data_IF_323252789348
#
_entry.id   IF_323252789348
#
_cell.length_a   1.000
_cell.length_b   1.000
_cell.length_c   1.000
_cell.angle_alpha   90.00
_cell.angle_beta   90.00
_cell.angle_gamma   90.00
#
_symmetry.space_group_name_H-M   'P 1'
#
loop_
_entity.id
_entity.type
_entity.pdbx_description
1 polymer ?
#
# COMPACT_ATOMS: atom_id res chain seq x y z
N UNK A 1 -29.69 -0.29 24.75
CA UNK A 1 -28.68 -1.05 25.21
C UNK A 1 -28.21 -2.36 24.02
N UNK A 2 -29.19 -3.00 23.40
CA UNK A 2 -29.34 -3.86 22.39
C UNK A 2 -28.13 -3.57 21.65
N UNK A 3 -28.36 -1.98 20.97
CA UNK A 3 -27.85 -1.31 19.50
C UNK A 3 -26.60 -1.07 19.71
N UNK A 4 -26.21 -0.80 21.06
CA UNK A 4 -24.48 -0.02 21.44
C UNK A 4 -23.66 -1.15 21.54
N UNK A 5 -24.48 -1.88 21.98
CA UNK A 5 -23.60 -3.64 22.57
C UNK A 5 -23.35 -4.06 20.86
N UNK A 6 -24.09 -4.38 19.90
CA UNK A 6 -23.99 -4.60 18.69
C UNK A 6 -23.25 -3.46 17.67
N UNK A 7 -23.18 -2.63 18.04
CA UNK A 7 -21.82 -1.65 17.39
C UNK A 7 -20.59 -1.92 17.82
N UNK A 8 -20.42 -1.92 19.36
CA UNK A 8 -19.15 -1.93 20.15
C UNK A 8 -18.75 -3.28 19.82
N UNK A 9 -19.60 -4.81 19.59
CA UNK A 9 -18.95 -5.73 18.80
C UNK A 9 -18.13 -6.37 17.45
N UNK A 10 -19.11 -5.04 16.68
CA UNK A 10 -18.73 -5.24 15.24
C UNK A 10 -16.83 -4.45 15.57
N UNK A 11 -17.36 -3.03 15.83
CA UNK A 11 -16.09 -2.61 15.96
C UNK A 11 -15.15 -3.03 16.26
N UNK A 12 -15.12 -4.18 17.36
CA UNK A 12 -14.02 -4.85 18.03
C UNK A 12 -13.78 -5.99 16.70
N UNK A 13 -14.93 -6.54 16.81
CA UNK A 13 -14.63 -7.88 15.25
C UNK A 13 -13.27 -6.99 13.96
N UNK A 14 -14.04 -5.32 13.51
CA UNK A 14 -12.88 -5.19 12.65
C UNK A 14 -11.90 -4.71 12.76
N UNK A 15 -11.57 -4.23 14.25
CA UNK A 15 -10.02 -3.90 14.58
C UNK A 15 -9.57 -5.63 14.89
N UNK A 16 -9.83 -6.45 15.04
CA UNK A 16 -9.14 -8.21 14.88
C UNK A 16 -9.23 -8.41 13.66
N UNK A 17 -10.14 -8.16 12.60
CA UNK A 17 -10.03 -8.84 11.12
C UNK A 17 -8.87 -7.83 10.28
N UNK A 18 -8.41 -7.03 10.89
CA UNK A 18 -7.90 -5.61 9.71
C UNK A 18 -8.27 -5.99 8.53
N UNK A 19 -9.67 -5.66 8.11
CA UNK A 19 -9.85 -5.74 6.77
C UNK A 19 -8.87 -4.85 5.49
N UNK A 20 -8.58 -4.20 6.22
CA UNK A 20 -7.61 -3.35 5.46
C UNK A 20 -6.05 -3.42 5.52
N UNK A 21 -5.20 -3.64 4.52
CA UNK A 21 -3.83 -4.04 4.43
C UNK A 21 -3.37 -2.92 5.33
N UNK A 22 -3.40 -1.37 5.30
CA UNK A 22 -2.39 -0.53 5.68
C UNK A 22 -3.25 -0.28 7.06
N UNK A 23 -1.99 -0.13 8.39
CA UNK A 23 -2.50 -0.01 9.47
C UNK A 23 -3.66 1.22 9.77
N UNK A 24 -2.95 2.14 9.16
CA UNK A 24 -3.98 3.71 9.20
C UNK A 24 -5.11 3.86 8.65
N UNK A 25 -5.88 2.92 7.62
CA UNK A 25 -6.47 2.69 6.90
C UNK A 25 -7.50 1.66 7.93
N UNK A 26 -7.38 0.84 8.71
CA UNK A 26 -8.00 0.46 9.60
C UNK A 26 -8.36 1.10 11.03
N UNK A 27 -7.55 2.16 11.12
CA UNK A 27 -7.24 3.28 12.35
C UNK A 27 -8.83 4.22 12.08
N UNK A 28 -8.46 4.44 10.43
CA UNK A 28 -9.27 5.63 10.39
C UNK A 28 -11.13 4.89 9.73
N UNK A 29 -10.84 4.06 9.74
CA UNK A 29 -12.38 3.06 9.54
C UNK A 29 -13.09 2.76 10.77
N UNK A 30 -11.64 2.31 11.82
CA UNK A 30 -12.39 2.15 13.48
C UNK A 30 -12.86 3.71 13.74
N UNK A 31 -12.31 4.32 13.89
CA UNK A 31 -12.90 6.13 14.04
C UNK A 31 -13.76 6.83 13.97
N UNK A 32 -13.43 6.42 12.12
CA UNK A 32 -15.32 6.81 11.64
C UNK A 32 -16.38 6.04 12.32
N UNK A 33 -16.32 4.57 12.42
CA UNK A 33 -17.26 4.02 13.08
C UNK A 33 -17.67 4.34 14.34
N UNK A 34 -16.72 4.50 15.37
CA UNK A 34 -16.24 4.98 16.19
C UNK A 34 -17.80 6.35 16.57
N UNK A 35 -17.09 7.15 15.56
CA UNK A 35 -17.74 8.53 15.57
C UNK A 35 -19.33 8.65 15.64
N UNK A 36 -20.03 7.40 14.85
CA UNK A 36 -20.76 7.53 14.15
C UNK A 36 -22.10 6.57 14.94
N UNK A 37 -21.16 5.72 16.19
CA UNK A 37 -21.85 4.99 17.01
C UNK A 37 -22.04 6.33 17.79
N UNK A 38 -21.01 7.10 18.82
CA UNK A 38 -21.70 8.00 19.04
C UNK A 38 -22.26 9.18 19.05
N UNK A 39 -22.40 9.57 17.70
CA UNK A 39 -23.30 10.50 17.45
C UNK A 39 -25.08 9.86 17.54
N UNK A 40 -25.02 8.39 17.34
CA UNK A 40 -25.86 7.76 16.73
C UNK A 40 -26.56 7.47 18.80
N UNK A 41 -25.56 7.09 19.82
CA UNK A 41 -26.50 6.99 21.06
C UNK A 41 -26.05 8.30 21.73
N UNK A 42 -25.89 9.19 21.57
CA UNK A 42 -26.53 10.84 21.53
C UNK A 42 -27.36 10.69 21.26
N UNK A 43 -27.66 11.42 19.99
CA UNK A 43 -28.91 11.45 19.37
C UNK A 43 -30.19 10.61 19.95
N UNK A 44 -29.71 9.48 20.46
CA UNK A 44 -30.80 8.64 21.87
C UNK A 44 -31.19 9.40 22.54
N UNK A 45 -29.99 9.93 23.41
CA UNK A 45 -30.24 10.23 24.99
C UNK A 45 -30.78 11.48 25.00
N UNK A 46 -30.72 12.68 23.74
CA UNK A 46 -31.02 13.82 23.99
C UNK A 46 -32.79 13.33 23.57
N UNK A 47 -33.09 12.37 22.93
CA UNK A 47 -34.56 12.26 22.88
C UNK A 47 -35.45 11.86 24.22
N UNK A 48 -34.65 11.43 24.99
CA UNK A 48 -35.04 11.11 25.88
C UNK A 48 -35.22 11.84 27.39
N UNK A 49 -34.08 12.68 27.20
CA UNK A 49 -33.26 13.66 28.44
C UNK A 49 -34.18 15.18 28.32
N UNK A 50 -35.31 15.41 28.88
CA UNK A 50 -35.74 17.30 28.91
C UNK A 50 -35.20 17.76 29.57
N UNK A 51 -34.66 18.06 30.67
CA UNK A 51 -34.42 18.79 31.51
C UNK A 51 -32.85 19.20 31.27
N UNK A 52 -31.92 18.79 30.87
CA UNK A 52 -30.60 18.73 30.17
C UNK A 52 -30.08 18.78 29.12
N UNK A 53 -30.80 18.73 28.11
CA UNK A 53 -30.67 18.60 26.67
C UNK A 53 -29.68 19.54 25.94
N UNK A 54 -29.44 21.35 26.32
CA UNK A 54 -28.80 21.81 26.00
C UNK A 54 -26.91 21.23 26.18
N UNK A 55 -26.56 20.86 27.74
CA UNK A 55 -25.37 20.15 27.80
C UNK A 55 -24.75 19.02 27.21
N UNK A 56 -26.00 18.49 26.91
CA UNK A 56 -25.73 16.80 26.44
C UNK A 56 -25.30 17.16 24.68
N UNK A 57 -26.44 18.35 23.93
CA UNK A 57 -26.09 18.38 22.93
C UNK A 57 -24.94 18.90 22.46
N UNK A 58 -24.24 20.07 23.06
CA UNK A 58 -22.91 20.88 23.31
C UNK A 58 -22.30 19.98 23.13
N UNK A 59 -21.95 19.16 24.17
CA UNK A 59 -20.71 18.34 24.44
C UNK A 59 -20.96 17.14 23.43
N UNK A 60 -21.82 16.76 22.99
CA UNK A 60 -21.55 15.52 22.02
C UNK A 60 -21.95 16.02 20.65
N UNK A 61 -22.00 17.53 20.43
CA UNK A 61 -21.81 17.66 18.72
C UNK A 61 -20.24 18.40 18.67
N UNK A 62 -19.74 18.64 20.24
CA UNK A 62 -17.89 19.08 20.01
C UNK A 62 -17.17 18.15 19.62
N UNK A 63 -17.82 16.58 20.38
CA UNK A 63 -16.53 15.63 20.51
C UNK A 63 -16.81 15.51 19.53
N UNK A 64 -18.20 15.06 18.12
CA UNK A 64 -18.33 14.79 17.11
C UNK A 64 -17.32 15.30 16.28
N UNK A 65 -17.59 16.74 15.68
CA UNK A 65 -16.76 17.53 15.29
C UNK A 65 -15.64 17.78 14.95
N UNK A 66 -14.78 17.56 16.59
CA UNK A 66 -13.56 16.90 17.02
C UNK A 66 -12.93 16.10 16.38
N UNK A 67 -14.08 14.49 16.37
CA UNK A 67 -13.68 13.40 15.53
C UNK A 67 -13.35 13.59 14.01
N UNK A 68 -14.55 14.42 13.55
CA UNK A 68 -13.80 14.47 12.33
C UNK A 68 -13.00 15.84 11.59
N UNK A 69 -12.87 16.52 11.99
CA UNK A 69 -11.42 17.01 12.39
C UNK A 69 -10.31 16.64 12.30
N UNK A 70 -10.47 15.65 12.90
CA UNK A 70 -9.10 14.72 13.41
C UNK A 70 -8.87 13.73 12.41
N UNK A 71 -10.06 12.99 11.81
CA UNK A 71 -10.31 12.70 10.53
C UNK A 71 -9.44 13.05 9.51
N UNK A 72 -10.64 14.33 9.21
CA UNK A 72 -9.76 15.00 8.14
C UNK A 72 -8.75 15.48 7.99
N UNK A 73 -7.71 15.71 8.82
CA UNK A 73 -6.21 15.82 9.56
C UNK A 73 -5.52 14.66 9.03
N UNK A 74 -5.83 13.61 9.42
CA UNK A 74 -5.43 12.25 8.96
C UNK A 74 -5.00 11.78 7.53
N UNK A 75 -6.28 12.17 6.84
CA UNK A 75 -7.24 11.98 5.81
C UNK A 75 -5.64 12.75 4.54
N UNK A 76 -5.78 14.33 5.01
CA UNK A 76 -5.18 15.15 4.18
C UNK A 76 -4.09 14.41 4.61
N UNK A 77 -3.09 14.16 5.55
CA UNK A 77 -1.93 14.30 5.94
C UNK A 77 -1.69 12.64 4.77
N UNK A 78 -2.63 12.09 4.93
CA UNK A 78 -2.22 10.58 4.14
C UNK A 78 -1.96 11.11 2.66
N UNK A 79 -3.08 11.68 1.86
CA UNK A 79 -2.75 12.37 1.00
C UNK A 79 -1.54 13.10 0.83
N UNK A 80 -0.93 13.86 1.61
CA UNK A 80 0.17 14.75 1.10
C UNK A 80 1.55 13.85 1.20
N UNK A 81 1.39 12.28 2.20
CA UNK A 81 2.19 11.42 2.10
C UNK A 81 2.37 10.76 0.71
N UNK A 82 1.08 10.90 0.31
CA UNK A 82 1.04 9.72 -1.15
C UNK A 82 1.67 10.87 -2.45
N UNK A 83 1.61 12.31 -2.02
CA UNK A 83 1.66 13.25 -3.31
C UNK A 83 3.26 13.32 -3.08
N UNK A 84 3.92 13.44 -1.48
CA UNK A 84 5.76 13.78 -1.59
C UNK A 84 6.50 12.65 -1.71
N UNK A 85 6.18 11.53 -1.26
CA UNK A 85 6.73 10.10 -1.50
C UNK A 85 7.12 10.18 -2.96
N UNK A 86 8.24 10.55 -3.34
CA UNK A 86 8.70 9.47 -4.36
C UNK A 86 9.42 8.22 -4.15
N UNK A 87 9.70 8.05 -5.61
CA UNK A 87 10.10 6.58 -5.34
C UNK A 87 11.30 6.03 -4.31
N UNK A 88 10.61 5.01 -3.96
CA UNK A 88 11.76 4.41 -2.50
C UNK A 88 13.45 4.00 -3.18
N UNK A 89 12.96 3.55 -4.27
CA UNK A 89 14.06 2.83 -5.37
C UNK A 89 14.21 3.51 -6.85
N UNK A 90 15.75 3.81 -7.04
CA UNK A 90 15.69 4.42 -8.43
C UNK A 90 15.84 3.42 -9.44
N UNK A 91 16.18 2.14 -9.32
CA UNK A 91 16.12 1.15 -10.19
C UNK A 91 15.73 -0.30 -9.28
N UNK A 92 14.83 -1.11 -10.17
CA UNK A 92 14.38 -2.27 -9.74
C UNK A 92 14.24 -3.26 -10.71
N UNK A 93 15.84 -4.46 -10.21
CA UNK A 93 15.81 -5.71 -11.44
C UNK A 93 15.45 -6.86 -10.91
N UNK A 94 14.88 -7.11 -12.14
CA UNK A 94 13.57 -8.66 -12.22
C UNK A 94 14.75 -9.07 -13.26
N UNK A 95 14.81 -10.33 -12.50
CA UNK A 95 15.52 -11.57 -13.13
C UNK A 95 15.13 -12.54 -12.70
N UNK A 96 15.58 -14.33 -13.69
CA UNK A 96 15.02 -15.65 -13.34
C UNK A 96 15.99 -16.07 -12.10
N UNK A 97 15.40 -15.69 -11.19
CA UNK A 97 16.41 -16.78 -9.37
C UNK A 97 17.15 -17.34 -10.12
N UNK A 98 17.17 -18.71 -10.57
CA UNK A 98 18.06 -19.80 -10.82
C UNK A 98 18.95 -19.70 -12.09
N UNK A 99 18.65 -18.55 -12.61
CA UNK A 99 19.82 -18.46 -13.83
C UNK A 99 20.43 -17.06 -14.08
N UNK A 100 19.51 -15.97 -13.19
CA UNK A 100 20.48 -14.81 -13.08
C UNK A 100 20.95 -14.08 -11.90
N UNK A 101 20.33 -14.64 -10.89
CA UNK A 101 20.66 -14.62 -9.42
C UNK A 101 21.88 -13.67 -9.25
N UNK A 102 23.12 -14.17 -9.26
CA UNK A 102 24.50 -13.88 -8.93
C UNK A 102 24.98 -13.04 -10.00
N UNK A 103 24.70 -12.80 -10.98
CA UNK A 103 24.61 -11.79 -12.05
C UNK A 103 23.79 -10.51 -11.60
N UNK A 104 22.45 -10.43 -11.53
CA UNK A 104 21.66 -9.73 -10.73
C UNK A 104 22.11 -8.64 -9.33
N UNK A 105 22.65 -9.48 -8.64
CA UNK A 105 23.13 -9.45 -7.90
C UNK A 105 24.62 -8.32 -7.93
N UNK A 106 25.55 -8.78 -8.40
CA UNK A 106 26.92 -8.33 -9.63
C UNK A 106 26.11 -6.88 -9.78
N UNK A 107 25.21 -6.80 -10.54
CA UNK A 107 24.79 -5.84 -11.27
C UNK A 107 24.43 -4.52 -10.24
N UNK A 108 23.52 -4.91 -9.12
CA UNK A 108 22.57 -4.24 -8.04
C UNK A 108 24.08 -3.76 -7.62
N UNK A 109 25.39 -4.45 -6.90
CA UNK A 109 26.62 -3.51 -6.61
C UNK A 109 27.13 -2.49 -7.49
N UNK A 110 27.20 -2.90 -8.68
CA UNK A 110 27.50 -2.20 -9.61
C UNK A 110 27.30 -0.95 -9.80
N UNK A 111 25.87 -0.71 -10.28
CA UNK A 111 25.08 0.30 -10.01
C UNK A 111 24.37 1.19 -9.11
N UNK A 112 25.03 0.69 -7.66
CA UNK A 112 24.87 0.86 -6.57
C UNK A 112 25.72 2.38 -6.22
N UNK A 113 27.24 1.31 -6.69
CA UNK A 113 28.37 1.73 -6.39
C UNK A 113 28.42 3.17 -7.71
N UNK A 114 28.28 3.32 -8.76
CA UNK A 114 28.06 4.02 -9.91
C UNK A 114 27.25 5.41 -9.64
N UNK A 115 25.84 4.78 -8.97
CA UNK A 115 24.55 6.29 -9.11
C UNK A 115 24.52 5.72 -7.66
N UNK A 116 24.86 5.80 -6.63
CA UNK A 116 24.74 6.22 -5.66
C UNK A 116 23.39 6.27 -4.82
N UNK A 117 22.61 5.49 -5.80
CA UNK A 117 21.17 5.12 -5.67
C UNK A 117 20.82 3.61 -4.65
N UNK A 118 19.40 3.75 -4.21
CA UNK A 118 18.72 2.78 -4.13
C UNK A 118 18.30 2.10 -5.14
N UNK A 119 18.88 0.13 -5.11
CA UNK A 119 18.34 -0.25 -6.00
C UNK A 119 17.65 -1.26 -5.27
N UNK A 120 16.67 -1.84 -6.07
CA UNK A 120 15.41 -3.33 -5.37
C UNK A 120 15.73 -4.38 -6.68
N UNK A 121 16.08 -5.49 -5.52
CA UNK A 121 16.29 -6.81 -6.49
C UNK A 121 14.76 -8.22 -5.89
N UNK A 122 14.44 -8.47 -6.26
CA UNK A 122 13.43 -9.87 -6.15
C UNK A 122 14.09 -10.08 -4.96
N UNK A 123 15.01 -10.93 -4.99
CA UNK A 123 15.66 -11.37 -4.07
C UNK A 123 15.94 -11.39 -2.19
N UNK A 124 15.77 -10.02 -2.40
CA UNK A 124 15.96 -9.30 -1.05
C UNK A 124 14.89 -9.95 0.07
N UNK A 125 13.55 -9.72 -0.36
CA UNK A 125 12.58 -9.62 0.11
C UNK A 125 11.27 -10.13 0.17
N UNK A 126 11.70 -11.76 -0.15
CA UNK A 126 10.23 -12.71 -0.45
C UNK A 126 9.36 -13.19 -0.15
N UNK A 127 8.79 -12.83 0.88
CA UNK A 127 7.79 -13.06 1.63
C UNK A 127 6.53 -12.55 1.53
N UNK A 128 6.12 -11.53 0.61
CA UNK A 128 5.15 -11.33 0.01
C UNK A 128 5.17 -10.93 -1.13
N UNK A 129 4.77 -11.57 -2.23
CA UNK A 129 4.78 -11.17 -3.74
C UNK A 129 3.36 -10.16 -4.06
N UNK A 130 2.53 -9.81 -3.20
CA UNK A 130 1.80 -8.54 -3.23
C UNK A 130 2.45 -7.20 -3.31
N UNK A 131 3.44 -7.07 -2.66
CA UNK A 131 4.11 -6.52 -1.76
C UNK A 131 5.08 -6.13 -2.92
N UNK A 132 5.45 -6.68 -3.99
CA UNK A 132 6.42 -7.09 -4.98
C UNK A 132 6.02 -5.94 -6.24
N UNK A 133 4.99 -6.16 -6.64
CA UNK A 133 4.30 -5.86 -7.16
C UNK A 133 3.69 -4.31 -7.11
N UNK A 134 3.59 -3.74 -5.72
CA UNK A 134 3.13 -2.49 -5.44
C UNK A 134 4.29 -1.77 -5.18
N UNK A 135 5.71 -2.48 -5.20
CA UNK A 135 6.81 -1.82 -5.06
C UNK A 135 7.33 -1.15 -6.59
N UNK A 136 7.37 -2.41 -7.64
CA UNK A 136 7.08 -2.25 -8.88
C UNK A 136 6.42 -1.31 -9.53
N UNK A 137 4.85 -1.08 -8.99
CA UNK A 137 3.62 -0.17 -9.93
C UNK A 137 4.20 1.39 -9.27
N UNK A 138 4.68 1.82 -7.83
CA UNK A 138 5.02 3.15 -6.86
C UNK A 138 5.99 3.41 -6.46
N UNK A 139 6.88 2.31 -6.38
CA UNK A 139 8.12 3.10 -5.19
C UNK A 139 9.34 2.85 -6.17
N UNK A 140 8.77 2.64 -7.70
CA UNK A 140 10.85 2.45 -8.23
C UNK A 140 10.23 3.37 -9.22
N UNK A 141 11.09 3.95 -9.50
CA UNK A 141 11.63 4.96 -11.39
C UNK A 141 12.16 4.07 -12.56
N UNK A 142 12.87 3.35 -12.24
CA UNK A 142 13.48 2.62 -13.39
C UNK A 142 13.52 0.96 -13.22
N UNK A 143 12.71 0.47 -14.41
CA UNK A 143 12.81 -1.00 -14.28
C UNK A 143 13.61 -1.66 -15.64
N UNK A 144 14.32 -2.25 -14.55
CA UNK A 144 15.70 -3.28 -15.31
C UNK A 144 15.13 -4.60 -15.93
N UNK A 145 14.73 -5.18 -16.68
CA UNK A 145 14.63 -6.70 -16.91
C UNK A 145 15.89 -7.05 -17.79
N UNK A 146 16.44 -8.13 -16.80
CA UNK A 146 17.82 -8.93 -16.97
C UNK A 146 17.29 -10.52 -17.59
N UNK A 147 17.87 -9.82 -19.26
CA UNK A 147 17.11 -10.67 -20.48
C UNK A 147 17.91 -12.43 -20.25
N UNK A 148 17.45 -13.36 -19.66
CA UNK A 148 17.83 -14.36 -19.98
C UNK A 148 16.86 -14.90 -20.10
N UNK A 149 17.09 -16.42 -21.15
CA UNK A 149 16.37 -17.68 -22.17
C UNK A 149 15.35 -17.59 -21.11
N UNK A 150 15.22 -18.26 -19.52
CA UNK A 150 14.44 -18.56 -18.86
C UNK A 150 13.35 -17.09 -18.54
N UNK A 151 14.18 -16.15 -18.75
CA UNK A 151 13.34 -15.12 -18.16
C UNK A 151 11.68 -15.01 -18.19
N UNK A 152 11.03 -15.47 -19.12
CA UNK A 152 9.61 -15.23 -19.12
C UNK A 152 9.02 -16.37 -18.50
N UNK A 153 9.99 -17.62 -18.33
CA UNK A 153 9.03 -18.87 -17.99
C UNK A 153 8.65 -18.47 -16.17
N UNK A 154 9.21 -17.75 -15.80
CA UNK A 154 8.88 -17.44 -14.76
C UNK A 154 7.93 -16.41 -14.36
N UNK A 155 6.23 -17.14 -13.88
CA UNK A 155 5.38 -16.00 -14.09
C UNK A 155 5.47 -14.67 -13.56
N UNK A 156 6.15 -14.57 -11.97
CA UNK A 156 6.93 -13.39 -11.62
C UNK A 156 7.36 -12.28 -12.26
N UNK A 157 7.98 -13.17 -13.27
CA UNK A 157 9.07 -11.98 -14.02
C UNK A 157 7.98 -11.26 -15.16
N UNK A 158 7.34 -12.09 -15.73
CA UNK A 158 6.12 -11.43 -16.85
C UNK A 158 5.27 -10.69 -15.83
N UNK A 159 4.50 -10.97 -14.63
CA UNK A 159 3.83 -10.22 -13.74
C UNK A 159 4.91 -8.80 -13.79
N UNK A 160 5.49 -9.20 -12.79
CA UNK A 160 7.13 -7.73 -13.00
C UNK A 160 6.74 -6.72 -13.97
N UNK A 161 7.70 -7.39 -15.61
CA UNK A 161 7.30 -6.82 -16.49
C UNK A 161 6.04 -6.12 -16.97
N UNK A 162 5.00 -6.47 -16.91
CA UNK A 162 3.29 -6.30 -17.16
C UNK A 162 2.61 -5.06 -16.37
N UNK A 163 3.13 -5.66 -15.22
CA UNK A 163 3.28 -4.12 -13.90
C UNK A 163 4.22 -2.84 -14.29
N UNK A 164 5.14 -2.71 -14.28
CA UNK A 164 6.18 -1.89 -14.93
C UNK A 164 5.86 -1.23 -16.08
N UNK A 165 5.01 -2.21 -17.19
CA UNK A 165 4.39 -1.77 -18.53
C UNK A 165 3.02 -1.09 -18.38
N UNK A 166 2.71 -1.32 -17.64
CA UNK A 166 1.12 -0.99 -17.02
C UNK A 166 1.19 0.52 -16.30
N UNK A 167 2.67 0.40 -15.21
CA UNK A 167 2.69 1.84 -14.56
C UNK A 167 3.50 2.76 -15.27
N UNK A 168 3.93 2.36 -16.66
CA UNK A 168 4.44 3.44 -17.92
C UNK A 168 6.17 3.92 -17.15
N UNK A 169 6.59 2.95 -16.39
CA UNK A 169 8.12 2.64 -15.62
C UNK A 169 8.38 2.64 -17.19
N UNK A 170 10.23 3.53 -17.27
CA UNK A 170 11.19 3.51 -18.17
C UNK A 170 11.69 1.41 -17.87
N UNK A 171 11.58 0.99 -18.92
CA UNK A 171 12.30 -0.60 -19.17
C UNK A 171 13.38 -0.39 -19.96
N UNK A 172 14.51 -1.16 -18.99
CA UNK A 172 15.64 -1.10 -19.28
C UNK A 172 16.20 -2.45 -19.71
N UNK A 173 16.27 -2.91 -21.21
CA UNK A 173 17.02 -4.30 -20.94
C UNK A 173 18.05 -4.89 -21.12
N UNK A 174 18.80 -5.46 -20.47
CA UNK A 174 19.81 -5.85 -20.47
C UNK A 174 20.09 -7.64 -20.78
N UNK A 175 20.21 -7.75 -21.99
CA UNK A 175 20.60 -8.88 -22.69
C UNK A 175 21.54 -9.72 -22.45
N UNK A 176 21.61 -10.83 -22.05
CA UNK A 176 23.03 -11.90 -21.91
C UNK A 176 22.71 -12.50 -23.25
N UNK A 177 23.69 -13.18 -23.50
CA UNK A 177 23.98 -13.76 -25.25
C UNK A 177 23.02 -14.73 -25.49
N UNK A 178 22.13 -15.56 -23.96
CA UNK A 178 21.66 -16.54 -24.87
C UNK A 178 19.94 -16.46 -25.30
N UNK A 179 19.81 -14.67 -24.73
CA UNK A 179 18.14 -13.90 -24.80
C UNK A 179 17.61 -14.11 -25.80
N UNK A 180 16.90 -14.68 -26.55
CA UNK A 180 15.86 -14.68 -27.65
C UNK A 180 14.64 -13.67 -27.44
N UNK A 181 15.01 -12.60 -28.14
CA UNK A 181 13.20 -11.85 -28.02
C UNK A 181 12.23 -13.06 -28.57
N UNK A 182 11.05 -13.02 -27.84
CA UNK A 182 9.92 -13.45 -28.75
C UNK A 182 9.55 -13.04 -29.88
N UNK A 183 9.19 -14.44 -30.76
CA UNK A 183 8.57 -13.44 -31.94
C UNK A 183 7.03 -13.80 -32.00
N UNK A 184 6.35 -12.70 -32.59
CA UNK A 184 4.78 -12.76 -32.59
C UNK A 184 4.20 -14.00 -32.71
N UNK A 185 4.86 -15.32 -32.73
CA UNK A 185 3.76 -16.25 -32.97
C UNK A 185 4.16 -17.21 -31.46
N UNK A 186 4.68 -16.27 -30.77
CA UNK A 186 4.36 -17.12 -28.93
C UNK A 186 3.77 -16.04 -28.48
#
# INVERSE_FOLDING_TARGET
FSLIFFLSSFCLAQQRLDPWREWTTNCLDGMLTLSLGLGLTCGVMASDMVTEMGTIVILSTTVFVGILLLMLGLLLWSLLQLLTKGPAFRYFICHHKAHAQAQARLLKIRLAAATRQRIFIDSDDLVDLDRLFDIVSSQVRDFVAYCTPALLTRPWCAGEITTAWRSRLPIIYVKTPGFQAPTAEQ
#
